data_IF_011649591336
#
_entry.id   IF_011649591336
#
_cell.length_a   1.000
_cell.length_b   1.000
_cell.length_c   1.000
_cell.angle_alpha   90.00
_cell.angle_beta   90.00
_cell.angle_gamma   90.00
#
_symmetry.space_group_name_H-M   'P 1'
#
loop_
_entity.id
_entity.type
_entity.pdbx_description
1 polymer ?
#
# COMPACT_ATOMS: atom_id res chain seq x y z
N UNK A 1 -1.17 17.90 8.16
CA UNK A 1 -1.86 16.60 7.96
C UNK A 1 -1.32 15.31 9.00
N UNK A 2 -1.48 14.40 9.92
CA UNK A 2 -1.51 13.45 10.40
C UNK A 2 -2.35 11.88 9.39
N UNK A 3 -1.39 11.16 9.10
CA UNK A 3 -1.46 9.75 8.82
C UNK A 3 -1.25 8.64 9.54
N UNK A 4 -2.07 7.60 9.88
CA UNK A 4 -1.99 6.35 10.52
C UNK A 4 -2.21 5.58 9.56
N UNK A 5 -1.23 4.41 9.51
CA UNK A 5 -0.70 3.32 8.72
C UNK A 5 -0.65 2.07 9.14
N UNK A 6 -1.79 1.42 9.01
CA UNK A 6 -1.81 -0.21 10.02
C UNK A 6 -1.44 -1.08 9.31
N UNK A 7 -0.85 -1.75 9.61
CA UNK A 7 -0.85 -3.16 8.38
C UNK A 7 1.22 -3.50 8.99
N UNK A 8 1.50 -3.90 7.13
CA UNK A 8 2.47 -5.02 7.58
C UNK A 8 4.37 -4.14 7.72
N UNK A 9 5.16 -5.00 7.74
CA UNK A 9 6.46 -4.43 7.87
C UNK A 9 7.26 -6.04 7.43
N UNK A 10 7.77 -5.50 6.19
CA UNK A 10 8.41 -6.82 5.53
C UNK A 10 9.37 -6.64 5.30
N UNK A 11 10.96 -7.24 5.64
CA UNK A 11 12.22 -7.50 4.63
C UNK A 11 11.77 -8.16 3.36
N UNK A 12 12.53 -7.45 2.07
CA UNK A 12 12.37 -7.91 0.49
C UNK A 12 13.49 -8.65 0.71
N UNK A 13 13.61 -10.10 0.41
CA UNK A 13 15.23 -10.85 0.23
C UNK A 13 15.12 -11.41 -0.99
N UNK A 14 15.76 -10.36 -1.81
CA UNK A 14 15.54 -10.59 -3.56
C UNK A 14 16.92 -11.74 -3.65
N UNK A 15 16.85 -12.57 -4.41
CA UNK A 15 17.48 -13.52 -5.33
C UNK A 15 17.50 -13.34 -6.72
N UNK A 16 18.72 -13.05 -7.26
CA UNK A 16 18.82 -13.00 -9.00
C UNK A 16 19.45 -14.40 -8.70
N UNK A 17 18.93 -14.49 -10.27
CA UNK A 17 19.75 -16.29 -11.14
C UNK A 17 19.45 -15.94 -12.26
N UNK A 18 19.57 -16.89 -13.25
CA UNK A 18 19.54 -16.99 -14.68
C UNK A 18 18.39 -17.90 -15.05
N UNK A 19 17.44 -18.42 -14.23
CA UNK A 19 16.58 -19.24 -14.49
C UNK A 19 15.94 -19.58 -12.62
N UNK A 20 14.60 -19.75 -12.46
CA UNK A 20 14.04 -20.48 -12.00
C UNK A 20 14.04 -21.57 -11.31
N UNK A 21 14.51 -21.89 -10.37
CA UNK A 21 15.12 -24.18 -9.99
C UNK A 21 13.64 -24.53 -10.50
N UNK A 22 14.20 -25.77 -10.68
CA UNK A 22 12.71 -26.90 -11.10
C UNK A 22 12.82 -27.74 -9.92
N UNK A 23 12.05 -28.43 -9.69
CA UNK A 23 11.68 -29.33 -8.43
C UNK A 23 12.49 -30.35 -7.82
N UNK A 24 13.35 -29.69 -6.55
CA UNK A 24 14.26 -30.89 -6.63
C UNK A 24 16.12 -30.63 -7.10
N UNK A 25 15.99 -29.21 -7.69
CA UNK A 25 17.04 -28.64 -8.13
C UNK A 25 17.32 -27.61 -7.14
N UNK A 26 19.45 -27.60 -7.67
CA UNK A 26 20.08 -26.49 -7.27
C UNK A 26 20.67 -25.78 -7.77
N UNK A 27 20.31 -24.30 -7.75
CA UNK A 27 21.31 -23.72 -8.72
C UNK A 27 22.03 -22.54 -7.74
N UNK A 28 22.67 -22.04 -8.47
CA UNK A 28 23.88 -21.23 -8.01
C UNK A 28 23.38 -19.56 -8.51
N UNK A 29 22.84 -19.38 -7.72
CA UNK A 29 22.15 -17.77 -7.44
C UNK A 29 23.54 -16.55 -7.64
N UNK A 30 22.94 -15.44 -8.71
CA UNK A 30 23.88 -14.57 -8.65
C UNK A 30 24.30 -13.33 -7.78
N UNK A 31 23.20 -13.29 -7.61
CA UNK A 31 23.44 -11.93 -6.22
C UNK A 31 22.24 -12.35 -5.14
N UNK A 32 22.05 -11.26 -3.71
CA UNK A 32 21.20 -11.21 -2.57
C UNK A 32 21.09 -10.33 -2.13
N UNK A 33 19.65 -9.34 -2.03
CA UNK A 33 19.48 -8.38 -1.79
C UNK A 33 18.97 -8.20 -0.38
N UNK A 34 18.61 -7.30 0.07
CA UNK A 34 17.80 -7.00 1.71
C UNK A 34 17.06 -5.39 1.99
N UNK A 35 16.01 -5.23 1.49
CA UNK A 35 15.27 -4.04 1.14
C UNK A 35 13.97 -3.59 1.59
N UNK A 36 14.23 -2.86 2.17
CA UNK A 36 13.07 -2.21 3.17
C UNK A 36 11.70 -2.73 2.01
N UNK A 37 10.75 -3.18 2.65
CA UNK A 37 9.68 -3.63 2.06
C UNK A 37 8.04 -3.67 2.88
N UNK A 38 7.08 -4.50 2.43
CA UNK A 38 5.68 -4.58 3.07
C UNK A 38 4.59 -3.54 2.40
N UNK A 39 3.80 -3.50 1.83
CA UNK A 39 2.95 -2.59 1.22
C UNK A 39 2.78 -1.44 2.14
N UNK A 40 2.45 -1.22 3.19
CA UNK A 40 2.29 -0.69 4.52
C UNK A 40 3.01 0.23 4.57
N UNK A 41 4.22 -0.18 4.97
CA UNK A 41 5.70 0.32 5.28
C UNK A 41 5.81 0.96 4.03
N UNK A 42 6.02 0.83 2.30
CA UNK A 42 6.11 1.26 1.14
C UNK A 42 5.15 2.19 1.30
N UNK A 43 3.50 2.79 1.75
CA UNK A 43 2.91 3.80 1.69
C UNK A 43 3.31 4.55 2.73
N UNK A 44 3.47 4.26 3.89
CA UNK A 44 3.78 4.91 4.66
C UNK A 44 5.06 6.10 4.08
N UNK A 45 6.35 5.09 3.67
CA UNK A 45 7.12 5.83 3.14
C UNK A 45 7.32 7.18 2.03
N UNK A 46 5.84 6.34 1.27
CA UNK A 46 5.51 7.28 0.05
C UNK A 46 4.80 8.67 0.63
N UNK A 47 3.76 8.37 1.98
CA UNK A 47 3.49 9.55 2.49
C UNK A 47 4.75 10.58 3.63
N UNK A 48 5.30 10.37 3.52
CA UNK A 48 6.59 10.77 4.27
C UNK A 48 7.15 11.39 3.46
N UNK A 49 7.51 10.94 2.31
CA UNK A 49 8.25 11.94 1.29
C UNK A 49 7.75 12.82 0.36
N UNK A 50 6.10 12.67 0.66
CA UNK A 50 5.22 13.45 -0.29
C UNK A 50 4.59 14.73 1.54
N UNK A 51 5.19 14.74 2.11
CA UNK A 51 5.21 16.02 3.49
C UNK A 51 4.26 15.42 4.35
N UNK A 52 3.65 14.38 4.53
CA UNK A 52 2.27 13.85 5.55
C UNK A 52 3.15 13.89 6.51
N UNK A 53 2.83 14.04 8.41
CA UNK A 53 3.40 13.44 9.14
C UNK A 53 2.43 12.18 9.21
N UNK A 54 3.26 11.02 9.32
CA UNK A 54 3.05 9.42 9.27
C UNK A 54 3.05 8.82 10.48
N UNK A 55 2.54 8.02 10.87
CA UNK A 55 2.75 7.01 11.84
C UNK A 55 2.25 5.67 11.49
N UNK A 56 3.44 4.74 11.88
CA UNK A 56 3.11 3.36 11.79
C UNK A 56 2.96 2.70 12.73
N UNK A 57 1.78 1.55 12.65
CA UNK A 57 0.94 0.76 13.42
C UNK A 57 1.14 -0.30 12.96
N UNK A 58 1.44 -1.48 13.50
CA UNK A 58 2.10 -3.04 13.23
C UNK A 58 3.16 -3.58 14.04
N UNK A 59 3.37 -5.05 13.89
CA UNK A 59 4.26 -5.06 14.79
C UNK A 59 5.43 -5.85 13.59
N UNK A 60 7.10 -6.15 14.53
CA UNK A 60 8.30 -6.37 14.02
C UNK A 60 8.78 -7.88 15.08
N UNK A 61 9.39 -8.31 14.84
CA UNK A 61 10.34 -9.42 15.38
C UNK A 61 11.36 -8.42 16.13
N UNK A 62 11.71 -9.22 17.29
CA UNK A 62 12.92 -8.87 17.85
C UNK A 62 14.05 -9.64 17.55
N UNK A 63 14.04 -9.13 15.95
CA UNK A 63 15.30 -9.45 15.10
C UNK A 63 15.69 -8.35 14.18
N UNK A 64 17.20 -8.92 13.98
CA UNK A 64 18.25 -7.82 12.72
C UNK A 64 17.25 -7.45 11.86
N UNK A 65 16.10 -7.73 11.27
CA UNK A 65 15.60 -7.29 10.49
C UNK A 65 14.25 -6.28 10.84
N UNK A 66 13.66 -6.55 12.14
CA UNK A 66 12.82 -5.79 12.52
C UNK A 66 13.28 -4.48 13.06
N UNK A 67 14.67 -4.56 13.93
CA UNK A 67 15.40 -3.54 14.15
C UNK A 67 15.77 -2.88 12.21
N UNK A 68 16.02 -2.93 11.89
CA UNK A 68 16.07 -2.77 10.51
C UNK A 68 15.34 -1.92 9.82
N UNK A 69 14.05 -2.11 9.93
CA UNK A 69 12.97 -2.15 9.46
C UNK A 69 12.28 -0.53 10.42
N UNK A 70 12.29 -0.88 11.67
CA UNK A 70 12.27 0.36 12.34
C UNK A 70 13.21 1.58 11.91
N UNK A 71 14.48 1.39 11.89
CA UNK A 71 15.69 2.18 12.08
C UNK A 71 15.18 2.99 10.36
N UNK A 72 14.66 2.12 9.14
CA UNK A 72 14.41 2.80 7.94
C UNK A 72 13.19 3.34 8.28
N UNK A 73 11.91 3.53 8.97
CA UNK A 73 11.52 4.32 8.81
C UNK A 73 11.49 5.47 9.82
N UNK A 74 12.43 5.44 10.72
CA UNK A 74 12.98 6.65 11.25
C UNK A 74 13.49 7.59 10.65
N UNK A 75 14.69 6.72 9.75
CA UNK A 75 15.01 7.56 8.66
C UNK A 75 14.45 8.52 7.59
N UNK A 76 13.00 8.07 7.24
CA UNK A 76 11.80 8.66 6.60
C UNK A 76 11.20 9.47 7.58
N UNK A 77 11.41 9.72 8.45
CA UNK A 77 10.35 10.73 9.89
C UNK A 77 9.50 10.01 10.14
N UNK A 78 9.18 8.86 10.27
CA UNK A 78 7.79 8.11 10.16
C UNK A 78 8.29 7.84 11.86
N UNK A 79 6.99 8.44 12.44
CA UNK A 79 6.61 8.08 13.92
C UNK A 79 6.68 6.10 13.75
N UNK A 80 7.33 5.74 14.91
CA UNK A 80 7.28 4.04 15.31
C UNK A 80 6.97 4.03 16.68
N UNK A 81 6.44 4.98 17.70
CA UNK A 81 6.25 4.43 18.70
C UNK A 81 5.52 3.25 19.45
N UNK A 82 3.82 3.37 17.90
CA UNK A 82 3.26 2.51 18.17
C UNK A 82 3.82 1.16 17.31
N UNK A 83 4.93 0.48 16.92
CA UNK A 83 5.20 -0.63 16.00
C UNK A 83 5.65 -1.34 17.41
N UNK A 84 4.92 -2.68 17.72
CA UNK A 84 5.20 -3.72 18.61
C UNK A 84 6.30 -4.78 18.48
N UNK A 85 7.27 -4.99 19.24
CA UNK A 85 8.60 -5.78 18.89
C UNK A 85 7.97 -6.48 19.50
N UNK A 86 8.16 -8.06 19.26
CA UNK A 86 7.53 -9.51 19.70
C UNK A 86 9.02 -10.55 19.49
N UNK A 87 8.79 -11.24 21.01
CA UNK A 87 9.94 -12.01 20.69
C UNK A 87 9.07 -13.20 20.24
N UNK A 88 9.89 -14.26 19.79
CA UNK A 88 10.37 -15.66 19.56
C UNK A 88 9.53 -15.82 17.97
N UNK A 89 8.92 -14.50 17.69
CA UNK A 89 7.83 -14.43 16.40
C UNK A 89 9.38 -13.66 14.92
N UNK A 90 9.30 -13.81 13.97
CA UNK A 90 10.35 -13.58 13.10
C UNK A 90 9.67 -12.10 12.58
N UNK A 91 10.31 -11.16 11.99
CA UNK A 91 9.87 -9.90 11.58
C UNK A 91 9.23 -10.54 9.97
N UNK A 92 8.12 -10.20 9.14
CA UNK A 92 7.66 -10.66 8.13
C UNK A 92 8.57 -10.35 7.04
N UNK A 93 8.74 -11.79 5.98
CA UNK A 93 9.63 -11.44 5.12
C UNK A 93 8.77 -11.82 4.29
N UNK A 94 9.59 -10.91 2.30
CA UNK A 94 9.10 -11.62 1.00
C UNK A 94 10.19 -12.34 0.82
N UNK A 95 10.24 -13.50 0.33
CA UNK A 95 11.47 -14.15 -0.43
C UNK A 95 10.96 -14.30 -1.90
N UNK A 96 12.20 -13.31 -2.60
CA UNK A 96 11.76 -12.95 -4.15
C UNK A 96 13.14 -13.54 -5.23
N UNK A 97 12.50 -14.66 -5.87
CA UNK A 97 13.13 -14.96 -6.48
C UNK A 97 13.22 -14.44 -8.00
N UNK A 98 14.41 -13.40 -8.88
CA UNK A 98 14.55 -12.59 -10.05
C UNK A 98 15.18 -13.57 -11.19
N UNK A 99 13.76 -14.09 -12.22
CA UNK A 99 15.12 -14.67 -13.32
C UNK A 99 13.84 -14.46 -15.28
N UNK A 100 14.96 -14.47 -16.01
CA UNK A 100 14.08 -14.35 -17.43
C UNK A 100 13.12 -13.37 -17.22
N UNK A 101 13.21 -12.05 -16.55
CA UNK A 101 12.80 -10.90 -16.47
C UNK A 101 11.25 -10.80 -15.84
N UNK A 102 11.06 -12.09 -15.12
CA UNK A 102 10.23 -12.09 -13.93
C UNK A 102 10.42 -12.37 -12.97
N UNK A 103 9.30 -12.73 -12.07
CA UNK A 103 9.48 -13.00 -10.64
C UNK A 103 9.17 -14.12 -9.91
N UNK A 104 9.01 -14.63 -8.78
CA UNK A 104 8.38 -15.33 -8.30
C UNK A 104 8.38 -15.19 -6.40
N UNK A 105 7.13 -14.96 -5.56
CA UNK A 105 7.01 -14.44 -4.37
C UNK A 105 6.81 -15.03 -3.22
N UNK A 106 7.08 -15.86 -2.42
CA UNK A 106 6.78 -16.17 -1.10
C UNK A 106 6.69 -14.99 -0.04
N UNK A 107 5.71 -14.92 0.35
CA UNK A 107 5.28 -13.84 1.75
C UNK A 107 5.06 -14.99 3.25
N UNK A 108 5.97 -14.44 4.04
CA UNK A 108 6.22 -15.05 5.10
C UNK A 108 5.46 -13.94 6.19
N UNK A 109 4.32 -14.12 6.61
CA UNK A 109 3.75 -12.80 7.58
C UNK A 109 4.38 -12.64 8.76
N UNK A 110 5.00 -14.01 9.58
CA UNK A 110 5.52 -13.36 10.59
C UNK A 110 5.23 -12.64 11.77
N UNK A 111 5.77 -11.31 12.08
CA UNK A 111 5.16 -10.34 13.47
C UNK A 111 3.38 -9.44 12.55
N UNK A 112 4.01 -9.93 11.30
CA UNK A 112 2.28 -9.46 10.68
C UNK A 112 1.61 -10.07 10.18
N UNK A 113 1.12 -11.43 11.43
CA UNK A 113 0.04 -12.37 11.70
C UNK A 113 -0.40 -11.99 13.01
N UNK A 114 0.49 -10.96 13.72
CA UNK A 114 -0.14 -10.75 15.30
C UNK A 114 -0.60 -9.28 15.78
N UNK A 115 -0.52 -8.54 13.99
CA UNK A 115 -1.44 -7.32 13.98
C UNK A 115 -2.88 -7.77 13.85
N UNK A 116 -2.98 -8.23 15.16
CA UNK A 116 -4.66 -8.82 15.44
C UNK A 116 -5.51 -8.05 16.14
N UNK A 117 -6.57 -8.34 16.27
CA UNK A 117 -8.19 -7.34 17.21
C UNK A 117 -7.08 -7.06 18.32
N UNK A 118 -6.75 -8.15 19.53
CA UNK A 118 -6.05 -7.29 20.51
C UNK A 118 -4.72 -6.05 20.28
N UNK A 119 -4.36 -6.43 19.62
CA UNK A 119 -3.14 -5.18 18.79
C UNK A 119 -4.17 -3.95 18.61
N UNK A 120 -5.21 -4.01 17.61
CA UNK A 120 -5.77 -2.91 17.45
C UNK A 120 -7.03 -2.11 18.79
N UNK A 121 -7.24 -3.24 19.04
CA UNK A 121 -7.71 -2.43 20.62
C UNK A 121 -7.21 -1.96 22.05
N UNK A 122 -5.53 -2.22 21.48
CA UNK A 122 -4.60 -1.40 22.67
C UNK A 122 -4.43 0.02 22.13
N UNK A 123 -4.60 0.41 20.57
CA UNK A 123 -4.04 1.68 20.16
C UNK A 123 -4.99 2.02 19.91
N UNK A 124 -6.56 1.37 19.65
CA UNK A 124 -7.40 2.45 19.08
C UNK A 124 -8.12 3.89 19.39
N UNK A 125 -7.54 4.26 20.79
CA UNK A 125 -8.44 5.43 21.14
C UNK A 125 -6.76 6.37 20.30
N UNK A 126 -5.67 5.78 19.67
CA UNK A 126 -4.66 6.67 19.10
C UNK A 126 -5.02 6.71 18.01
N UNK A 127 -5.79 5.84 16.72
CA UNK A 127 -6.07 6.42 15.79
C UNK A 127 -7.40 7.53 15.61
N UNK A 128 -8.22 7.61 16.45
CA UNK A 128 -8.65 8.77 17.03
C UNK A 128 -7.95 10.30 16.67
N UNK A 129 -6.55 10.33 16.62
CA UNK A 129 -5.37 11.53 16.50
C UNK A 129 -5.23 11.59 15.08
N UNK A 130 -6.19 11.07 14.44
CA UNK A 130 -5.10 11.01 13.26
C UNK A 130 -6.35 11.35 11.87
N UNK A 131 -6.44 12.25 10.90
CA UNK A 131 -7.16 12.51 10.19
C UNK A 131 -7.65 11.57 8.94
N UNK A 132 -6.58 10.23 8.90
CA UNK A 132 -7.23 9.06 8.21
C UNK A 132 -6.37 7.59 8.47
N UNK A 133 -7.27 6.80 8.30
CA UNK A 133 -6.28 5.80 8.31
C UNK A 133 -6.15 5.16 7.16
N UNK A 134 -4.75 4.13 6.68
CA UNK A 134 -5.01 3.79 5.77
C UNK A 134 -4.23 2.18 6.21
N UNK A 135 -5.32 0.97 5.34
CA UNK A 135 -5.43 0.22 5.16
C UNK A 135 -5.01 -1.29 3.97
N UNK A 136 -4.12 -2.29 4.09
CA UNK A 136 -4.16 -3.19 3.08
C UNK A 136 -4.33 -4.80 3.76
N UNK A 137 -4.28 -5.25 2.66
CA UNK A 137 -4.46 -7.04 3.30
C UNK A 137 -2.96 -7.72 3.66
N UNK A 138 -2.20 -7.54 4.27
CA UNK A 138 -0.70 -7.99 4.50
C UNK A 138 -1.27 -8.10 6.16
N UNK A 139 -1.81 -7.95 6.36
CA UNK A 139 -2.24 -8.48 7.85
C UNK A 139 -3.32 -9.55 7.96
N UNK A 140 -3.45 -9.98 9.02
CA UNK A 140 -5.58 -10.99 9.03
C UNK A 140 -6.07 -9.63 8.57
N UNK A 141 -7.28 -10.39 8.12
CA UNK A 141 -8.39 -9.97 7.07
C UNK A 141 -9.49 -9.07 8.05
N UNK A 142 -9.21 -10.53 8.95
CA UNK A 142 -10.73 -10.28 10.13
C UNK A 142 -10.16 -8.40 10.76
N UNK A 143 -8.44 -8.49 11.01
CA UNK A 143 -8.04 -7.12 12.01
C UNK A 143 -8.74 -6.26 11.16
N UNK A 144 -7.97 -6.47 9.37
CA UNK A 144 -8.50 -5.04 8.86
C UNK A 144 -10.15 -4.68 8.83
N UNK A 145 -10.83 -5.39 8.94
CA UNK A 145 -12.59 -4.88 8.61
C UNK A 145 -12.31 -4.74 10.47
N UNK A 146 -12.16 -5.43 11.18
CA UNK A 146 -12.43 -4.84 12.12
C UNK A 146 -12.36 -3.21 12.74
N UNK A 147 -10.72 -2.96 12.09
CA UNK A 147 -10.45 -1.28 11.79
C UNK A 147 -11.50 -0.73 11.09
N UNK A 148 -11.47 -0.84 9.93
CA UNK A 148 -12.44 0.02 9.65
C UNK A 148 -14.18 -0.02 9.89
N UNK A 149 -14.12 -1.29 10.64
CA UNK A 149 -15.74 -0.39 11.71
C UNK A 149 -15.45 0.39 12.29
N UNK A 150 -14.45 0.24 13.71
CA UNK A 150 -13.69 1.21 14.72
C UNK A 150 -13.64 2.66 14.13
N UNK A 151 -13.10 2.26 13.16
CA UNK A 151 -13.08 4.09 12.03
C UNK A 151 -14.22 4.71 11.79
N UNK A 152 -15.18 4.06 11.33
CA UNK A 152 -16.56 4.02 10.66
C UNK A 152 -17.42 4.89 11.21
N UNK A 153 -17.36 3.99 12.74
CA UNK A 153 -18.16 4.60 13.81
C UNK A 153 -17.67 5.86 14.85
N UNK A 154 -15.87 5.82 14.58
CA UNK A 154 -15.84 7.02 15.11
C UNK A 154 -15.46 8.05 14.26
N UNK A 155 -16.45 8.60 13.15
CA UNK A 155 -15.95 8.92 11.43
C UNK A 155 -14.23 9.16 11.00
N UNK A 156 -13.79 8.56 11.54
CA UNK A 156 -12.15 8.57 10.68
C UNK A 156 -12.54 8.19 9.53
N UNK A 157 -11.47 8.83 8.34
CA UNK A 157 -11.75 8.68 6.79
C UNK A 157 -10.60 7.12 7.18
N UNK A 158 -11.38 6.37 6.00
CA UNK A 158 -10.51 5.28 5.92
C UNK A 158 -10.11 4.82 4.30
N UNK A 159 -8.56 4.66 3.91
CA UNK A 159 -8.24 4.36 2.40
C UNK A 159 -8.01 2.84 2.88
N UNK A 160 -8.95 2.15 1.81
CA UNK A 160 -8.78 0.89 2.07
C UNK A 160 -7.75 -0.02 0.20
N UNK A 161 -6.53 -0.01 0.56
CA UNK A 161 -6.16 -0.91 -0.95
C UNK A 161 -5.84 -2.47 -0.63
N UNK A 162 -7.40 -2.91 -1.44
CA UNK A 162 -7.36 -4.37 -1.16
C UNK A 162 -6.36 -5.64 -1.75
N UNK A 163 -5.21 -5.06 -1.77
CA UNK A 163 -4.11 -6.12 -1.98
C UNK A 163 -2.99 -6.39 -0.65
N UNK A 164 -2.55 -7.74 -0.86
CA UNK A 164 -3.22 -8.59 -1.82
C UNK A 164 -4.75 -9.22 -1.78
N UNK A 165 -5.26 -9.20 -3.15
CA UNK A 165 -6.06 -9.70 -3.41
C UNK A 165 -7.00 -10.45 -2.52
N UNK A 166 -7.86 -10.41 -2.43
CA UNK A 166 -8.77 -10.98 -1.25
C UNK A 166 -10.17 -10.92 -1.23
N UNK A 167 -11.22 -11.70 -1.08
CA UNK A 167 -12.48 -10.87 -0.94
C UNK A 167 -13.19 -9.86 0.63
N UNK A 168 -13.78 -9.02 0.43
CA UNK A 168 -13.69 -8.04 0.83
C UNK A 168 -15.54 -8.35 1.16
N UNK A 169 -16.11 -8.16 2.38
CA UNK A 169 -17.77 -8.32 2.98
C UNK A 169 -18.25 -6.86 2.36
N UNK A 170 -19.07 -7.30 1.87
CA UNK A 170 -19.94 -5.73 0.79
C UNK A 170 -20.11 -4.63 2.24
N UNK A 171 -20.39 -4.84 3.54
CA UNK A 171 -20.67 -4.48 4.84
C UNK A 171 -19.21 -3.34 4.68
N UNK A 172 -18.14 -4.05 4.57
CA UNK A 172 -16.85 -3.47 5.04
C UNK A 172 -16.34 -2.23 3.31
N UNK A 173 -16.94 -2.97 2.12
CA UNK A 173 -16.90 -1.99 0.90
C UNK A 173 -17.99 -0.41 1.91
N UNK A 174 -19.09 -0.95 2.05
CA UNK A 174 -20.36 0.65 2.41
C UNK A 174 -19.47 1.06 3.35
N UNK A 175 -18.68 0.64 4.23
CA UNK A 175 -17.62 1.75 5.71
C UNK A 175 -16.19 2.14 5.16
N UNK A 176 -15.55 1.86 4.54
CA UNK A 176 -14.60 2.43 3.81
C UNK A 176 -15.36 3.63 3.14
N UNK A 177 -14.08 4.85 3.40
CA UNK A 177 -14.14 6.00 2.39
C UNK A 177 -13.81 5.78 0.82
N UNK A 178 -12.71 5.43 1.01
CA UNK A 178 -11.86 4.91 -0.25
C UNK A 178 -11.32 3.48 -0.52
N UNK A 179 -11.78 2.98 -1.17
CA UNK A 179 -11.41 1.38 -2.43
C UNK A 179 -10.35 1.93 -3.33
N UNK A 180 -9.46 1.43 -3.41
CA UNK A 180 -8.12 1.22 -4.84
C UNK A 180 -8.42 0.03 -5.06
N UNK A 181 -8.84 -0.85 -5.61
CA UNK A 181 -8.54 -2.35 -6.00
C UNK A 181 -7.78 -1.63 -7.36
N UNK A 182 -7.36 -2.60 -7.72
CA UNK A 182 -6.93 -2.91 -9.64
C UNK A 182 -7.49 -3.63 -10.21
N UNK A 183 -7.75 -3.72 -11.09
CA UNK A 183 -8.66 -4.50 -12.26
C UNK A 183 -9.03 -6.30 -11.52
N UNK A 184 -8.19 -6.69 -11.42
CA UNK A 184 -8.24 -7.99 -10.78
C UNK A 184 -8.54 -7.89 -9.52
N UNK A 185 -8.63 -7.00 -8.33
CA UNK A 185 -8.84 -7.23 -7.01
C UNK A 185 -10.32 -7.13 -6.88
N UNK A 186 -10.93 -6.08 -8.00
CA UNK A 186 -12.31 -5.31 -8.31
C UNK A 186 -13.17 -6.39 -8.65
N UNK A 187 -12.93 -7.35 -9.67
CA UNK A 187 -13.46 -8.60 -9.90
C UNK A 187 -13.72 -9.72 -8.80
N UNK A 188 -12.57 -9.62 -7.75
CA UNK A 188 -12.88 -10.35 -7.17
C UNK A 188 -13.77 -10.23 -5.89
N UNK A 189 -13.71 -8.80 -5.53
CA UNK A 189 -14.93 -7.73 -4.67
C UNK A 189 -15.77 -8.04 -5.12
N UNK A 190 -15.89 -7.76 -6.51
CA UNK A 190 -17.44 -7.24 -6.69
C UNK A 190 -18.40 -8.06 -8.11
N UNK A 191 -17.41 -9.19 -8.31
CA UNK A 191 -17.63 -10.58 -9.32
C UNK A 191 -17.57 -9.59 -10.97
N UNK A 192 -17.87 -10.20 -11.97
CA UNK A 192 -17.91 -9.94 -13.14
C UNK A 192 -19.57 -9.52 -13.64
N UNK A 193 -20.40 -9.20 -13.36
CA UNK A 193 -21.60 -9.03 -14.01
C UNK A 193 -21.87 -7.54 -14.08
N UNK A 194 -21.16 -6.73 -13.67
CA UNK A 194 -20.88 -5.04 -13.96
C UNK A 194 -19.56 -4.90 -14.57
N UNK A 195 -20.41 -4.51 -15.78
CA UNK A 195 -19.03 -3.54 -16.44
C UNK A 195 -18.25 -2.50 -15.76
N UNK A 196 -17.28 -2.07 -15.31
CA UNK A 196 -16.22 -1.46 -15.00
C UNK A 196 -17.27 -0.01 -14.48
N UNK A 197 -17.48 0.48 -15.78
CA UNK A 197 -18.45 2.15 -15.61
C UNK A 197 -19.93 1.74 -14.34
N UNK A 198 -20.63 0.71 -14.79
CA UNK A 198 -21.79 0.17 -13.46
C UNK A 198 -20.87 0.41 -12.73
N UNK A 199 -20.43 -0.34 -12.26
CA UNK A 199 -19.36 -0.64 -11.12
C UNK A 199 -18.94 1.03 -10.33
N UNK A 200 -18.10 1.65 -11.00
CA UNK A 200 -17.14 2.89 -10.83
C UNK A 200 -18.93 3.68 -10.53
N UNK A 201 -20.03 3.78 -11.09
CA UNK A 201 -21.25 5.00 -11.12
C UNK A 201 -22.08 4.29 -9.73
N UNK A 202 -21.96 2.90 -9.10
CA UNK A 202 -22.55 2.12 -7.91
C UNK A 202 -21.94 2.74 -6.50
N UNK A 203 -20.22 3.13 -7.43
CA UNK A 203 -19.52 3.87 -6.11
C UNK A 203 -18.98 4.92 -6.43
N UNK A 204 -19.70 6.03 -6.58
CA UNK A 204 -19.10 7.31 -6.82
C UNK A 204 -18.03 7.97 -6.09
N UNK A 205 -16.98 8.01 -6.24
CA UNK A 205 -15.83 9.36 -5.59
C UNK A 205 -15.08 8.03 -4.51
N UNK A 206 -16.29 6.84 -4.20
CA UNK A 206 -15.48 5.96 -3.33
C UNK A 206 -14.29 4.80 -3.82
N UNK A 207 -15.34 4.21 -5.05
CA UNK A 207 -14.10 3.49 -5.47
C UNK A 207 -13.33 3.96 -7.26
N UNK A 208 -12.31 3.66 -7.02
CA UNK A 208 -10.38 4.30 -7.44
C UNK A 208 -10.24 2.82 -8.06
N UNK A 209 -10.71 2.75 -9.67
CA UNK A 209 -9.84 1.33 -9.93
C UNK A 209 -8.76 1.34 -10.89
N UNK A 210 -7.65 0.67 -10.45
CA UNK A 210 -5.87 1.13 -10.87
C UNK A 210 -6.19 0.31 -11.93
N UNK A 211 -5.21 0.75 -12.94
CA UNK A 211 -5.15 0.10 -14.48
C UNK A 211 -3.65 0.48 -14.57
N UNK A 212 -2.71 0.18 -14.42
CA UNK A 212 -1.54 0.35 -14.48
C UNK A 212 -0.71 1.60 -15.43
N UNK A 213 -0.78 1.80 -16.43
CA UNK A 213 -0.22 2.18 -17.27
C UNK A 213 -1.66 3.39 -17.71
N UNK A 214 -2.31 2.57 -18.02
CA UNK A 214 -4.34 3.82 -18.07
C UNK A 214 -4.10 4.23 -17.03
N UNK A 215 -3.65 4.22 -15.89
CA UNK A 215 -4.07 5.05 -14.47
C UNK A 215 -5.24 4.66 -13.83
N UNK A 216 -6.09 5.60 -13.24
CA UNK A 216 -7.02 5.45 -12.20
C UNK A 216 -8.09 6.07 -13.08
N UNK A 217 -9.65 5.44 -12.95
CA UNK A 217 -11.18 5.52 -13.31
C UNK A 217 -11.47 5.76 -11.82
N UNK A 218 -12.76 6.47 -11.97
CA UNK A 218 -13.35 6.33 -10.46
C UNK A 218 -14.68 7.05 -11.54
N UNK A 219 -15.98 7.28 -10.57
CA UNK A 219 -17.05 8.04 -11.05
C UNK A 219 -17.00 9.08 -9.82
N UNK A 220 -17.35 10.57 -10.21
CA UNK A 220 -17.49 11.42 -10.07
C UNK A 220 -19.29 11.98 -9.35
N UNK A 221 -19.29 12.50 -8.26
CA UNK A 221 -20.65 12.47 -7.55
C UNK A 221 -21.72 12.82 -8.42
N UNK A 222 -21.58 13.58 -9.89
CA UNK A 222 -22.06 14.15 -10.98
C UNK A 222 -22.71 13.02 -11.68
N UNK A 223 -21.87 11.78 -11.72
CA UNK A 223 -22.12 10.80 -12.60
C UNK A 223 -21.06 10.46 -13.87
N UNK A 224 -20.56 11.33 -13.88
CA UNK A 224 -19.53 11.39 -14.91
C UNK A 224 -17.76 10.77 -14.67
N UNK A 225 -17.76 9.54 -15.86
CA UNK A 225 -16.30 8.92 -15.52
C UNK A 225 -15.30 9.76 -15.87
N UNK A 226 -14.41 9.99 -14.82
CA UNK A 226 -13.44 10.26 -14.60
C UNK A 226 -12.02 9.55 -14.95
N UNK A 227 -11.28 9.05 -16.02
CA UNK A 227 -10.34 8.79 -15.95
C UNK A 227 -8.92 9.37 -16.30
N UNK A 228 -8.14 9.31 -15.13
CA UNK A 228 -6.78 10.39 -15.25
C UNK A 228 -5.93 9.15 -15.66
N UNK A 229 -5.03 9.50 -16.72
CA UNK A 229 -4.43 8.41 -17.27
C UNK A 229 -2.67 8.65 -16.61
N UNK A 230 -2.12 7.46 -16.46
CA UNK A 230 -0.62 7.57 -15.96
C UNK A 230 0.09 8.14 -16.76
N UNK A 231 1.09 9.08 -16.23
CA UNK A 231 2.20 9.96 -16.62
C UNK A 231 2.86 8.70 -18.01
N UNK A 232 3.19 9.19 -19.00
CA UNK A 232 4.29 8.34 -19.45
C UNK A 232 5.65 8.41 -19.19
N UNK A 233 6.71 7.27 -18.75
CA UNK A 233 7.51 7.36 -17.64
C UNK A 233 8.66 6.36 -18.79
N UNK A 234 9.52 6.09 -18.18
CA UNK A 234 10.67 5.26 -18.75
C UNK A 234 10.90 4.38 -17.40
N UNK A 235 10.20 3.59 -17.60
CA UNK A 235 10.04 2.27 -16.65
C UNK A 235 10.95 1.23 -16.34
N UNK A 236 11.85 1.32 -15.25
CA UNK A 236 13.22 0.75 -14.73
C UNK A 236 12.35 -0.15 -13.88
N UNK A 237 11.92 -0.03 -12.72
CA UNK A 237 10.87 -1.35 -11.92
C UNK A 237 9.67 -0.62 -11.72
N UNK A 238 8.59 -1.37 -11.86
CA UNK A 238 7.21 -0.89 -11.00
C UNK A 238 6.47 -1.37 -9.31
N UNK A 239 7.90 -1.92 -9.28
CA UNK A 239 7.72 -2.33 -7.56
C UNK A 239 7.48 -1.04 -6.97
N UNK A 240 6.19 -1.11 -6.16
CA UNK A 240 6.06 -0.35 -5.29
C UNK A 240 4.94 1.04 -5.99
N UNK A 241 4.91 1.22 -6.96
CA UNK A 241 3.24 1.74 -7.76
C UNK A 241 2.52 1.99 -7.18
N UNK A 242 1.91 1.20 -7.04
CA UNK A 242 0.60 1.06 -6.39
C UNK A 242 1.06 1.54 -5.33
N UNK A 243 1.61 1.20 -4.50
CA UNK A 243 1.83 1.83 -2.81
C UNK A 243 1.72 3.44 -3.10
N UNK A 244 3.27 3.95 -4.00
CA UNK A 244 2.89 5.19 -4.12
C UNK A 244 2.12 6.13 -4.60
N UNK A 245 1.07 5.33 -5.43
CA UNK A 245 -0.58 6.04 -5.98
C UNK A 245 -1.35 6.10 -4.44
N UNK A 246 -0.92 5.35 -4.02
CA UNK A 246 -2.10 5.17 -2.26
C UNK A 246 -1.64 6.08 -1.37
N UNK A 247 -0.19 5.86 -1.14
CA UNK A 247 0.55 7.24 -0.45
C UNK A 247 0.30 8.37 -0.92
N UNK A 248 0.34 8.83 -1.98
CA UNK A 248 -0.20 10.02 -2.48
C UNK A 248 -1.52 10.38 -2.89
N UNK A 249 -1.86 9.72 -3.05
CA UNK A 249 -3.65 10.36 -3.29
C UNK A 249 -4.05 10.53 -1.38
N UNK A 250 -3.61 9.97 -0.66
CA UNK A 250 -4.22 9.62 0.61
C UNK A 250 -3.62 11.05 1.38
N UNK A 251 -2.07 11.73 0.94
CA UNK A 251 -1.65 13.07 1.50
C UNK A 251 -2.40 14.15 0.73
N UNK A 252 -3.30 14.07 -0.62
CA UNK A 252 -3.60 15.58 -1.27
C UNK A 252 -5.34 15.06 -0.62
N UNK A 253 -5.84 13.72 -0.66
CA UNK A 253 -7.26 13.88 0.12
C UNK A 253 -7.49 14.42 1.51
N UNK A 254 -6.41 13.80 2.44
CA UNK A 254 -6.21 14.46 3.32
C UNK A 254 -5.92 15.53 3.98
N UNK A 255 -5.01 16.73 2.75
CA UNK A 255 -5.26 17.80 2.72
C UNK A 255 -6.20 18.93 2.21
N UNK A 256 -7.03 18.09 1.72
CA UNK A 256 -8.69 18.56 1.19
C UNK A 256 -8.93 18.84 -0.39
N UNK A 257 -7.90 17.95 -1.10
CA UNK A 257 -7.85 18.09 -2.96
C UNK A 257 -9.34 17.94 -2.95
N UNK A 258 -10.14 18.29 -4.38
CA UNK A 258 -10.58 17.70 -4.85
C UNK A 258 -10.33 16.53 -5.28
N UNK A 259 -11.27 15.20 -5.85
CA UNK A 259 -11.11 13.56 -6.40
C UNK A 259 -9.61 13.84 -7.43
N UNK A 260 -10.28 14.46 -8.92
CA UNK A 260 -9.01 14.63 -9.91
C UNK A 260 -7.98 15.43 -9.61
N UNK A 261 -7.92 16.58 -8.81
CA UNK A 261 -6.42 16.44 -8.48
C UNK A 261 -5.33 16.05 -7.44
N UNK A 262 -6.38 15.10 -6.66
CA UNK A 262 -5.40 13.71 -5.84
C UNK A 262 -5.29 13.07 -6.58
N UNK A 263 -6.07 12.23 -7.80
CA UNK A 263 -6.03 11.30 -8.33
C UNK A 263 -4.62 11.93 -9.92
N UNK A 264 -4.65 13.25 -10.00
CA UNK A 264 -3.37 13.56 -10.95
C UNK A 264 -2.01 13.80 -10.25
N UNK A 265 -2.14 14.44 -8.91
CA UNK A 265 -0.69 13.86 -7.96
C UNK A 265 -0.56 12.63 -8.16
N UNK A 266 -1.56 11.22 -7.51
CA UNK A 266 -0.83 10.14 -7.27
C UNK A 266 -0.71 9.31 -8.34
N UNK A 267 -1.17 10.08 -9.75
CA UNK A 267 -0.41 9.15 -10.58
C UNK A 267 0.54 9.51 -10.94
N UNK A 268 1.14 10.75 -11.14
CA UNK A 268 2.28 11.41 -11.40
C UNK A 268 3.11 10.69 -11.02
N UNK A 269 3.15 10.47 -9.14
CA UNK A 269 4.16 10.06 -8.82
C UNK A 269 3.88 8.85 -8.45
N UNK A 270 3.22 7.73 -8.69
CA UNK A 270 3.38 6.65 -9.08
C UNK A 270 4.26 6.18 -10.29
N UNK A 271 4.17 7.18 -11.71
CA UNK A 271 4.66 7.13 -12.71
C UNK A 271 5.95 8.04 -12.55
N UNK A 272 6.50 8.65 -11.83
CA UNK A 272 7.84 8.73 -11.28
C UNK A 272 8.65 7.61 -10.36
N UNK A 273 7.94 7.44 -9.74
CA UNK A 273 8.65 6.14 -8.93
C UNK A 273 8.88 4.94 -10.24
N UNK A 274 8.34 4.33 -10.97
CA UNK A 274 8.71 3.35 -11.51
C UNK A 274 10.01 3.79 -12.82
N UNK A 275 10.60 5.13 -12.55
CA UNK A 275 11.74 5.46 -13.17
C UNK A 275 13.44 4.44 -12.28
N UNK A 276 12.92 4.27 -11.29
CA UNK A 276 13.92 4.02 -10.39
C UNK A 276 14.06 2.41 -9.91
N UNK A 277 15.15 1.80 -9.81
CA UNK A 277 14.88 0.51 -9.18
C UNK A 277 14.50 0.45 -7.46
N UNK A 278 13.39 -0.21 -7.42
CA UNK A 278 13.60 -0.50 -5.71
C UNK A 278 12.17 0.32 -5.12
N UNK A 279 11.21 0.14 -4.50
CA UNK A 279 10.26 0.40 -4.00
C UNK A 279 10.30 1.55 -3.35
N UNK A 280 10.53 1.72 -2.56
CA UNK A 280 11.08 2.96 -1.79
C UNK A 280 12.26 3.86 -2.27
N UNK A 281 13.06 3.41 -2.87
CA UNK A 281 14.06 4.22 -3.35
C UNK A 281 13.62 5.02 -4.59
N UNK A 282 12.25 4.68 -5.08
CA UNK A 282 12.15 4.78 -6.36
C UNK A 282 11.06 5.83 -6.21
N UNK A 283 10.18 5.91 -4.84
CA UNK A 283 9.47 7.04 -4.48
C UNK A 283 9.75 8.74 -4.49
N UNK A 284 9.27 9.41 -5.44
CA UNK A 284 9.60 10.91 -5.79
C UNK A 284 9.26 11.75 -4.21
N UNK A 285 9.35 13.27 -4.19
CA UNK A 285 9.42 13.95 -3.44
C UNK A 285 8.42 14.83 -3.74
N UNK A 286 7.73 15.68 -3.04
CA UNK A 286 6.82 16.38 -2.92
C UNK A 286 7.03 17.72 -4.78
N UNK A 287 8.17 17.79 -4.19
CA UNK A 287 9.04 18.95 -5.48
C UNK A 287 9.00 18.18 -6.71
N UNK A 288 9.62 16.82 -6.61
CA UNK A 288 9.80 16.52 -8.01
C UNK A 288 8.41 15.78 -8.98
N UNK A 289 7.12 15.59 -8.11
CA UNK A 289 5.83 15.90 -8.54
C UNK A 289 5.31 16.58 -8.53
N UNK A 290 5.68 18.12 -8.01
CA UNK A 290 5.58 19.50 -8.54
C UNK A 290 6.02 19.84 -9.87
N UNK A 291 6.82 19.56 -9.80
CA UNK A 291 7.58 19.76 -11.40
C UNK A 291 7.30 19.50 -12.58
N UNK A 292 6.86 18.20 -12.84
CA UNK A 292 6.07 17.43 -13.73
C UNK A 292 4.41 18.10 -13.90
N UNK A 293 3.75 18.59 -12.75
CA UNK A 293 2.20 18.95 -13.28
C UNK A 293 3.00 20.16 -13.28
N UNK A 294 3.81 21.07 -13.66
CA UNK A 294 3.75 22.55 -14.24
C UNK A 294 3.85 22.31 -15.77
#
# INVERSE_FOLDING_TARGET
>A
MKLAVVGSINIDMTVTSERIPLKGETLMGDSISYIPGGKVANQAVAMAKLGAEVEMFGCVGNDENGKKMIDNMKNHSIKTDNIKVLDGVPTGIAMITVAENDNTIIVVPGANGKVDKEYIYSIKEELKNYDMVVLQHEIPLETVHYTVEFCAENNIPVILNPAPAAEVPMEVVEKVTYLTPNEHEAVLIFGKELSTEELLKKYPEKLLITQGSRGVSTCLKNGEILNVPARPAKVADTTGAGDTLNGAFSVKIANGADIKTALTFANTAASLSTEKFGAQTGMPTVSEVEKELQ
#
